data_IF_373911521334
#
_entry.id   IF_373911521334
#
_cell.length_a   1.000
_cell.length_b   1.000
_cell.length_c   1.000
_cell.angle_alpha   90.00
_cell.angle_beta   90.00
_cell.angle_gamma   90.00
#
_symmetry.space_group_name_H-M   'P 1'
#
loop_
_entity.id
_entity.type
_entity.pdbx_description
1 polymer ?
#
# COMPACT_ATOMS: atom_id res chain seq x y z
N UNK A 1 5.31 5.14 29.22
CA UNK A 1 6.79 5.13 28.59
C UNK A 1 6.84 3.91 27.46
N UNK A 2 5.49 3.62 26.75
CA UNK A 2 5.08 2.13 26.64
C UNK A 2 4.77 2.55 25.05
N UNK A 3 4.76 3.58 24.68
CA UNK A 3 4.29 4.29 23.22
C UNK A 3 5.72 3.77 22.43
N UNK A 4 6.77 4.57 22.82
CA UNK A 4 8.18 4.67 22.74
C UNK A 4 8.80 3.92 22.31
N UNK A 5 8.15 2.48 23.09
CA UNK A 5 9.13 1.28 22.78
C UNK A 5 8.30 0.54 21.63
N UNK A 6 7.23 0.81 21.68
CA UNK A 6 6.16 -0.29 20.72
C UNK A 6 6.51 0.28 19.16
N UNK A 7 6.33 2.08 18.95
CA UNK A 7 6.22 2.21 17.60
C UNK A 7 7.53 2.54 17.30
N UNK A 8 7.64 2.07 15.74
CA UNK A 8 9.09 2.14 15.03
C UNK A 8 9.19 3.20 14.30
N UNK A 9 9.96 4.38 13.86
CA UNK A 9 9.72 5.07 13.39
C UNK A 9 10.30 5.57 12.38
N UNK A 10 10.81 5.10 10.96
CA UNK A 10 11.71 5.80 9.89
C UNK A 10 11.60 6.29 9.19
N UNK A 11 12.75 7.24 8.61
CA UNK A 11 13.23 8.01 7.75
C UNK A 11 12.03 9.23 8.04
N UNK A 12 11.42 9.76 7.22
CA UNK A 12 10.29 10.68 7.44
C UNK A 12 8.90 10.86 7.97
N UNK A 13 8.38 8.98 8.88
CA UNK A 13 7.80 8.84 9.37
C UNK A 13 7.40 9.57 10.80
N UNK A 14 8.52 10.32 11.24
CA UNK A 14 8.09 10.72 12.23
C UNK A 14 6.57 12.17 12.07
N UNK A 15 6.23 12.40 11.36
CA UNK A 15 5.68 13.08 10.73
C UNK A 15 3.89 12.73 11.25
N UNK A 16 3.94 11.41 11.11
CA UNK A 16 3.02 10.46 11.29
C UNK A 16 2.93 9.15 12.47
N UNK A 17 3.79 9.58 13.77
CA UNK A 17 3.55 9.20 15.11
C UNK A 17 1.96 9.24 15.48
N UNK A 18 0.91 9.94 15.43
CA UNK A 18 0.14 10.05 15.68
C UNK A 18 -0.93 8.71 15.44
N UNK A 19 -0.90 8.31 13.51
CA UNK A 19 -1.42 7.25 13.09
C UNK A 19 -0.63 6.48 13.93
N UNK A 20 0.52 5.77 13.54
CA UNK A 20 1.44 4.85 13.79
C UNK A 20 1.20 4.35 15.14
N UNK A 21 0.71 5.57 16.44
CA UNK A 21 0.41 5.43 17.75
C UNK A 21 -0.98 4.60 17.62
N UNK A 22 -1.99 5.42 17.35
CA UNK A 22 -3.29 4.71 17.10
C UNK A 22 -3.21 3.37 16.17
N UNK A 23 -2.84 2.65 15.18
CA UNK A 23 -2.39 1.46 14.68
C UNK A 23 -1.84 0.56 15.49
N UNK A 24 -0.54 0.79 16.41
CA UNK A 24 -0.35 0.53 17.60
C UNK A 24 -1.18 -0.16 19.04
N UNK A 25 -2.56 0.14 18.58
CA UNK A 25 -3.32 0.03 19.59
C UNK A 25 -3.88 1.19 20.71
N UNK A 26 -2.74 2.56 20.54
CA UNK A 26 -3.29 3.57 21.51
C UNK A 26 -4.00 4.50 21.13
N UNK A 27 -5.12 4.40 21.96
CA UNK A 27 -6.16 5.08 21.63
C UNK A 27 -6.44 6.66 22.68
N UNK A 28 -5.30 6.80 23.60
CA UNK A 28 -5.07 8.25 23.96
C UNK A 28 -4.45 8.71 23.53
N UNK A 29 -5.10 9.88 22.52
CA UNK A 29 -4.71 10.68 21.40
C UNK A 29 -5.44 11.64 21.66
N UNK A 30 -4.69 12.85 22.13
CA UNK A 30 -5.41 14.33 22.11
C UNK A 30 -4.57 15.30 21.38
N UNK A 31 -5.73 16.05 21.01
CA UNK A 31 -4.97 17.86 20.31
C UNK A 31 -4.96 18.54 21.26
N UNK A 32 -3.68 19.49 21.14
CA UNK A 32 -3.47 20.53 21.96
C UNK A 32 -3.83 21.81 21.29
N UNK A 33 -4.97 22.51 21.68
CA UNK A 33 -5.12 23.97 20.52
C UNK A 33 -3.86 24.91 21.21
N UNK A 34 -3.02 25.18 20.07
CA UNK A 34 -2.00 26.27 19.75
C UNK A 34 -2.24 27.43 19.15
N UNK A 35 -1.79 28.47 19.44
CA UNK A 35 -1.79 29.69 18.99
C UNK A 35 -0.81 29.96 17.92
N UNK A 36 -1.07 29.72 16.80
CA UNK A 36 -0.32 29.67 15.41
C UNK A 36 -0.20 31.22 15.07
N UNK A 37 0.71 31.90 15.18
CA UNK A 37 1.89 33.15 14.63
C UNK A 37 2.47 33.17 13.36
N UNK A 38 2.08 34.04 12.86
CA UNK A 38 2.53 34.13 11.27
C UNK A 38 3.83 34.40 11.54
N UNK A 39 4.71 34.07 10.73
CA UNK A 39 5.96 33.72 10.45
C UNK A 39 6.68 35.57 9.82
N UNK A 40 7.63 36.07 11.12
CA UNK A 40 7.79 37.64 10.80
C UNK A 40 8.82 37.82 9.93
N UNK A 41 10.26 37.00 9.77
CA UNK A 41 11.06 36.95 9.16
C UNK A 41 11.69 35.68 8.45
N UNK A 42 12.42 35.85 7.47
CA UNK A 42 12.41 35.03 6.21
C UNK A 42 11.76 34.44 5.75
N UNK A 43 12.24 33.19 4.46
CA UNK A 43 11.43 32.54 3.79
C UNK A 43 11.30 31.03 4.35
N UNK A 44 10.28 30.33 3.56
CA UNK A 44 9.68 29.46 3.60
C UNK A 44 10.79 28.29 3.21
N UNK A 45 11.12 27.26 3.89
CA UNK A 45 11.73 26.09 3.50
C UNK A 45 11.47 25.15 2.66
N UNK A 46 9.86 25.54 3.10
CA UNK A 46 8.70 23.96 2.65
C UNK A 46 8.25 24.53 0.89
N UNK A 47 9.45 24.06 -0.09
CA UNK A 47 8.61 23.59 -1.06
C UNK A 47 7.48 22.54 -1.18
N UNK A 48 7.42 22.75 -3.19
CA UNK A 48 6.11 21.77 -3.55
C UNK A 48 6.77 20.32 -3.53
N UNK A 49 7.76 20.27 -3.49
CA UNK A 49 8.51 18.43 -2.92
C UNK A 49 8.00 17.98 -1.37
N UNK A 50 7.97 19.22 -0.34
CA UNK A 50 7.18 18.54 0.82
C UNK A 50 6.07 17.87 0.69
N UNK A 51 5.33 19.14 0.04
CA UNK A 51 3.84 18.52 -0.14
C UNK A 51 3.76 16.94 -0.63
N UNK A 52 4.18 16.64 -2.17
CA UNK A 52 4.77 15.94 -2.84
C UNK A 52 5.29 14.48 -2.10
N UNK A 53 5.96 14.52 -1.22
CA UNK A 53 6.73 13.61 -0.35
C UNK A 53 6.24 13.33 0.43
N UNK A 54 4.83 14.31 1.82
CA UNK A 54 4.18 14.33 2.30
C UNK A 54 3.11 13.67 1.74
N UNK A 55 2.45 13.51 0.67
CA UNK A 55 1.38 12.10 0.34
C UNK A 55 1.97 11.30 -0.09
N UNK A 56 3.43 10.50 -0.77
CA UNK A 56 3.81 9.55 -0.67
C UNK A 56 3.91 8.98 0.30
N UNK A 57 4.30 9.76 1.68
CA UNK A 57 4.88 8.94 2.68
C UNK A 57 3.43 8.78 3.37
N UNK A 58 2.26 9.69 3.28
CA UNK A 58 0.77 8.78 3.87
C UNK A 58 0.37 7.85 3.26
N UNK A 59 0.50 7.58 1.53
CA UNK A 59 -0.04 6.05 0.99
C UNK A 59 1.15 5.15 1.27
N UNK A 60 2.47 5.75 1.69
CA UNK A 60 3.11 4.51 2.30
C UNK A 60 3.03 3.88 3.65
N UNK A 61 2.43 4.75 4.14
CA UNK A 61 2.20 4.56 5.68
C UNK A 61 1.08 3.43 5.88
N UNK A 62 -0.06 4.20 4.87
CA UNK A 62 -1.70 3.35 4.60
C UNK A 62 -1.50 2.13 3.96
N UNK A 63 -0.76 2.42 3.40
CA UNK A 63 -0.40 0.84 2.36
C UNK A 63 0.11 -0.22 3.26
N UNK A 64 1.72 -0.03 4.27
CA UNK A 64 2.32 -0.68 4.79
C UNK A 64 1.39 -1.35 6.20
N UNK A 65 0.64 -0.14 6.62
CA UNK A 65 -0.60 -0.41 7.94
C UNK A 65 -1.50 -1.47 7.31
N UNK A 66 -1.99 -1.16 6.72
CA UNK A 66 -3.41 -2.33 5.99
C UNK A 66 -2.78 -3.19 5.53
N UNK A 67 -1.82 -3.45 4.64
CA UNK A 67 -1.27 -4.22 3.73
C UNK A 67 0.05 -5.42 3.81
N UNK A 68 0.83 -5.04 4.72
CA UNK A 68 1.94 -5.19 5.37
C UNK A 68 1.86 -6.59 5.75
N UNK A 69 0.84 -6.81 5.93
CA UNK A 69 0.48 -8.69 6.54
C UNK A 69 0.29 -9.34 5.53
N UNK A 70 -0.29 -8.61 4.37
CA UNK A 70 -1.13 -9.26 3.63
C UNK A 70 -1.17 -8.49 2.07
N UNK A 71 -0.20 -8.78 1.55
CA UNK A 71 0.20 -7.86 0.35
C UNK A 71 -0.54 -8.34 -1.05
N UNK A 72 -0.70 -9.59 -0.57
CA UNK A 72 -1.66 -10.28 -1.71
C UNK A 72 -3.13 -9.80 -1.98
N UNK A 73 -3.60 -9.57 -0.58
CA UNK A 73 -5.26 -8.87 -0.83
C UNK A 73 -5.39 -7.61 -1.67
N UNK A 74 -4.18 -6.87 -1.71
CA UNK A 74 -4.16 -5.47 -2.37
C UNK A 74 -3.60 -5.86 -3.87
N UNK A 75 -2.36 -6.22 -3.83
CA UNK A 75 -1.82 -6.35 -5.24
C UNK A 75 -2.58 -7.63 -6.19
N UNK A 76 -3.06 -8.81 -5.42
CA UNK A 76 -3.44 -9.84 -6.33
C UNK A 76 -4.85 -9.25 -6.46
N UNK A 77 -5.79 -8.81 -6.17
CA UNK A 77 -7.56 -8.24 -6.60
C UNK A 77 -7.23 -7.19 -7.35
N UNK A 78 -5.84 -6.53 -7.44
CA UNK A 78 -5.86 -5.70 -8.57
C UNK A 78 -5.15 -6.24 -9.55
N UNK A 79 -4.58 -6.67 -9.82
CA UNK A 79 -3.55 -7.92 -10.38
C UNK A 79 -4.97 -8.84 -11.41
N UNK A 80 -5.46 -9.69 -10.15
CA UNK A 80 -6.86 -10.49 -11.31
C UNK A 80 -8.36 -9.29 -11.75
N UNK A 81 -8.16 -8.19 -11.59
CA UNK A 81 -9.26 -7.16 -11.72
C UNK A 81 -8.56 -6.64 -13.14
N UNK A 82 -7.38 -6.35 -13.66
CA UNK A 82 -6.92 -5.96 -14.96
C UNK A 82 -6.82 -7.06 -16.05
N UNK A 83 -6.27 -8.41 -15.35
CA UNK A 83 -6.02 -9.48 -16.00
C UNK A 83 -7.49 -9.75 -16.53
N UNK A 84 -8.11 -10.07 -16.23
CA UNK A 84 -9.68 -10.30 -16.46
C UNK A 84 -10.27 -9.17 -17.54
N UNK A 85 -10.20 -7.73 -17.09
CA UNK A 85 -10.34 -6.50 -17.83
C UNK A 85 -9.73 -6.71 -19.63
N UNK A 86 -8.46 -7.17 -19.40
CA UNK A 86 -7.59 -7.66 -20.61
C UNK A 86 -8.15 -8.53 -21.51
N UNK A 87 -7.98 -9.64 -20.59
CA UNK A 87 -8.76 -10.82 -21.24
C UNK A 87 -9.94 -10.87 -21.87
N UNK A 88 -11.06 -10.25 -21.35
CA UNK A 88 -12.39 -9.90 -21.98
C UNK A 88 -12.24 -9.40 -23.58
N UNK A 89 -11.59 -8.63 -23.02
CA UNK A 89 -11.42 -7.13 -24.57
C UNK A 89 -10.47 -8.19 -25.47
N UNK A 90 -9.59 -9.10 -25.19
CA UNK A 90 -8.60 -9.51 -25.98
C UNK A 90 -9.91 -11.47 -26.50
N UNK A 91 -10.20 -11.60 -25.57
CA UNK A 91 -11.41 -12.77 -26.34
C UNK A 91 -12.39 -11.94 -27.25
N UNK A 92 -12.97 -11.15 -26.50
CA UNK A 92 -13.77 -9.99 -27.71
C UNK A 92 -13.32 -9.76 -29.10
N UNK A 93 -12.09 -9.34 -29.35
CA UNK A 93 -11.07 -9.45 -30.65
C UNK A 93 -10.85 -10.42 -31.28
N UNK A 94 -10.82 -11.44 -30.66
CA UNK A 94 -9.99 -12.46 -30.88
C UNK A 94 -11.57 -13.19 -31.74
N UNK A 95 -12.94 -12.88 -31.19
CA UNK A 95 -14.34 -13.80 -31.80
C UNK A 95 -14.60 -12.88 -33.01
N UNK A 96 -14.42 -11.77 -32.80
CA UNK A 96 -14.54 -10.56 -33.99
C UNK A 96 -13.58 -11.44 -35.08
N UNK A 97 -12.27 -11.47 -35.00
CA UNK A 97 -11.58 -12.08 -35.74
C UNK A 97 -12.03 -13.14 -36.69
N UNK A 98 -11.67 -14.16 -35.53
CA UNK A 98 -11.98 -15.27 -35.91
C UNK A 98 -13.47 -15.91 -36.58
N UNK A 99 -14.83 -15.02 -36.24
CA UNK A 99 -15.77 -15.57 -36.62
C UNK A 99 -16.24 -14.55 -37.21
N UNK A 100 -15.77 -13.27 -37.06
CA UNK A 100 -16.73 -12.51 -37.96
C UNK A 100 -15.77 -12.10 -39.57
N UNK A 101 -14.82 -12.73 -39.71
CA UNK A 101 -13.55 -12.33 -39.91
C UNK A 101 -13.60 -11.34 -40.59
N UNK A 102 -13.50 -10.20 -39.18
CA UNK A 102 -13.05 -8.71 -39.13
C UNK A 102 -11.28 -8.60 -39.51
N UNK A 103 -11.05 -8.14 -39.95
CA UNK A 103 -9.48 -7.64 -40.54
C UNK A 103 -8.90 -6.28 -40.06
N UNK A 104 -7.42 -6.25 -39.58
CA UNK A 104 -7.16 -5.14 -39.20
C UNK A 104 -7.20 -4.61 -37.77
N UNK A 105 -7.23 -5.86 -36.67
CA UNK A 105 -7.73 -5.54 -35.42
C UNK A 105 -6.17 -5.32 -34.62
N UNK A 106 -5.25 -5.76 -34.70
CA UNK A 106 -4.12 -5.00 -34.28
C UNK A 106 -3.34 -3.78 -35.01
N UNK A 107 -4.43 -2.96 -36.00
CA UNK A 107 -4.60 -1.35 -35.56
C UNK A 107 -5.48 -0.53 -34.85
N UNK A 108 -6.16 -1.68 -34.30
CA UNK A 108 -7.00 -0.87 -32.78
C UNK A 108 -6.65 -0.42 -31.88
N UNK A 109 -6.42 0.86 -31.07
CA UNK A 109 -5.65 0.92 -30.20
C UNK A 109 -6.24 -0.06 -29.07
N UNK A 110 -7.67 -0.28 -28.94
CA UNK A 110 -7.91 -1.07 -28.04
C UNK A 110 -7.03 -2.60 -27.81
N UNK A 111 -6.73 -3.20 -28.96
CA UNK A 111 -5.90 -4.16 -29.29
C UNK A 111 -4.81 -4.31 -28.21
N UNK A 112 -4.10 -3.13 -28.72
CA UNK A 112 -2.39 -2.78 -27.42
C UNK A 112 -2.67 -2.50 -25.64
N UNK A 113 -4.00 -1.92 -25.66
CA UNK A 113 -4.86 -1.94 -24.22
C UNK A 113 -4.96 -3.23 -23.81
N UNK A 114 -5.71 -3.68 -24.56
CA UNK A 114 -5.97 -5.04 -24.23
C UNK A 114 -4.24 -5.77 -23.49
N UNK A 115 -3.23 -5.74 -23.96
CA UNK A 115 -2.20 -6.66 -24.15
C UNK A 115 -1.63 -6.11 -22.68
N UNK A 116 -1.20 -4.93 -22.83
CA UNK A 116 -0.71 -4.29 -21.73
C UNK A 116 -2.06 -4.34 -20.50
N UNK A 117 -2.90 -4.38 -20.41
CA UNK A 117 -3.70 -4.60 -19.15
C UNK A 117 -3.52 -6.20 -18.89
N UNK A 118 -3.10 -7.01 -19.36
CA UNK A 118 -3.13 -8.55 -19.41
C UNK A 118 -1.51 -8.64 -18.33
N UNK A 119 -0.91 -7.97 -18.99
CA UNK A 119 0.75 -7.66 -18.81
C UNK A 119 0.84 -6.96 -17.59
N UNK A 120 0.37 -5.68 -17.11
CA UNK A 120 0.04 -5.18 -15.78
C UNK A 120 -0.73 -6.04 -15.17
N UNK A 121 -1.80 -7.08 -15.11
CA UNK A 121 -2.34 -7.84 -14.32
C UNK A 121 -1.71 -9.01 -13.94
N UNK A 122 -0.79 -9.72 -14.88
CA UNK A 122 0.17 -10.28 -14.24
C UNK A 122 1.33 -10.20 -13.62
N UNK A 123 1.99 -8.44 -13.61
CA UNK A 123 2.89 -8.22 -12.71
C UNK A 123 2.10 -8.08 -11.72
N UNK A 124 1.42 -7.10 -11.42
CA UNK A 124 0.50 -7.35 -9.84
C UNK A 124 0.39 -8.18 -9.18
N UNK A 125 0.07 -9.10 -10.12
CA UNK A 125 -0.22 -10.65 -9.18
C UNK A 125 1.07 -11.12 -8.95
N UNK A 126 1.42 -11.44 -9.85
CA UNK A 126 3.28 -11.67 -9.19
C UNK A 126 4.34 -10.51 -8.38
N UNK A 127 3.72 -9.43 -7.94
CA UNK A 127 4.17 -9.02 -6.99
C UNK A 127 3.62 -8.98 -5.54
N UNK A 128 2.53 -9.48 -6.03
CA UNK A 128 1.61 -9.18 -4.78
C UNK A 128 1.59 -10.90 -3.97
N UNK A 129 2.38 -11.77 -4.97
CA UNK A 129 2.31 -13.25 -4.56
C UNK A 129 3.96 -13.55 -3.81
N UNK A 130 4.95 -12.54 -4.55
CA UNK A 130 6.47 -12.67 -4.23
C UNK A 130 6.27 -11.78 -2.48
N UNK A 131 5.66 -10.78 -2.43
CA UNK A 131 5.68 -9.64 -1.30
C UNK A 131 5.08 -10.48 -0.04
N UNK A 132 3.93 -11.72 -0.43
CA UNK A 132 3.41 -12.46 0.46
C UNK A 132 4.21 -13.32 0.67
N UNK A 133 5.20 -13.71 0.07
CA UNK A 133 6.21 -15.21 0.26
C UNK A 133 7.27 -14.33 1.30
N UNK A 134 7.96 -13.39 0.89
CA UNK A 134 8.52 -12.25 1.80
C UNK A 134 8.33 -12.07 3.09
N UNK A 135 6.61 -11.67 2.88
CA UNK A 135 6.46 -10.99 4.22
C UNK A 135 6.03 -12.73 5.42
N UNK A 136 5.85 -13.58 4.82
CA UNK A 136 5.44 -15.00 5.39
C UNK A 136 7.23 -15.68 5.93
N UNK A 137 8.30 -15.20 5.31
CA UNK A 137 9.67 -15.53 5.86
C UNK A 137 10.24 -14.29 6.61
N UNK A 138 9.82 -13.62 6.88
CA UNK A 138 10.39 -12.30 8.14
C UNK A 138 10.53 -13.60 9.42
N UNK A 139 11.54 -12.68 9.88
CA UNK A 139 11.77 -13.86 11.12
C UNK A 139 10.73 -12.90 12.27
N UNK A 140 10.34 -11.38 12.28
CA UNK A 140 9.28 -11.22 13.08
C UNK A 140 7.90 -11.00 13.12
N UNK A 141 7.49 -12.20 11.79
CA UNK A 141 5.79 -12.04 11.59
C UNK A 141 5.19 -12.29 13.26
N UNK A 142 5.48 -13.03 13.80
CA UNK A 142 4.82 -12.83 15.13
C UNK A 142 5.17 -11.93 15.90
N UNK A 143 5.38 -10.93 15.91
CA UNK A 143 6.10 -10.01 17.35
C UNK A 143 4.80 -9.59 17.77
N UNK A 144 4.54 -9.42 18.85
CA UNK A 144 3.33 -8.97 19.17
C UNK A 144 3.62 -8.37 21.53
N UNK A 145 2.89 -7.40 20.86
CA UNK A 145 3.21 -7.15 22.54
C UNK A 145 2.44 -7.25 23.40
N UNK A 146 3.44 -7.73 24.45
CA UNK A 146 2.74 -8.32 25.83
C UNK A 146 2.69 -7.31 26.77
N UNK A 147 1.66 -6.65 26.94
CA UNK A 147 0.51 -6.14 28.09
C UNK A 147 1.81 -6.36 29.76
N UNK A 148 1.20 -7.87 29.85
CA UNK A 148 1.35 -8.17 31.27
C UNK A 148 1.78 -9.86 30.86
N UNK A 149 2.81 -10.38 31.96
CA UNK A 149 3.62 -12.08 32.08
C UNK A 149 2.49 -12.02 33.56
N UNK A 150 1.97 -13.11 32.94
CA UNK A 150 1.34 -13.86 34.38
C UNK A 150 1.78 -14.91 35.07
N UNK A 151 3.01 -15.02 35.63
CA UNK A 151 4.01 -15.95 36.23
C UNK A 151 2.80 -17.11 37.25
N UNK A 152 2.83 -18.37 36.92
CA UNK A 152 2.09 -19.41 37.61
C UNK A 152 3.02 -19.88 38.59
N UNK A 153 2.13 -20.03 39.55
CA UNK A 153 3.31 -20.86 40.81
C UNK A 153 2.95 -21.77 40.10
N UNK A 154 4.49 -22.65 40.11
CA UNK A 154 4.18 -24.25 40.04
C UNK A 154 4.09 -24.94 41.26
N UNK A 155 3.20 -25.58 41.22
CA UNK A 155 2.26 -26.52 42.44
C UNK A 155 3.91 -27.33 42.88
#
# INVERSE_FOLDING_TARGET
SDVVKTIEVYGEMHRYIPVIAKWAGFSNIGEKVVEHRARKYGVTKFGLERFINGFLDLLTISFVGKFGKKPMHFFGTLGVLFFTIGFVILSYLSILKLIYSKYGIADLPLFYFGILTIIIGTQLFVTGFLAELVTRNAAGRNDYLIEQRIEGKSA
#
